data_IF_334056500802
#
_entry.id   IF_334056500802
#
_cell.length_a   1.000
_cell.length_b   1.000
_cell.length_c   1.000
_cell.angle_alpha   90.00
_cell.angle_beta   90.00
_cell.angle_gamma   90.00
#
_symmetry.space_group_name_H-M   'P 1'
#
loop_
_entity.id
_entity.type
_entity.pdbx_description
1 polymer ?
#
# COMPACT_ATOMS: atom_id res chain seq x y z
N UNK A 1 -68.68 -29.10 -5.11
CA UNK A 1 -69.00 -27.95 -5.79
C UNK A 1 -68.26 -26.43 -5.00
N UNK A 2 -67.27 -26.20 -5.60
CA UNK A 2 -67.15 -25.79 -7.10
C UNK A 2 -65.90 -25.90 -7.56
N UNK A 3 -65.08 -26.67 -8.37
CA UNK A 3 -64.75 -26.34 -9.75
C UNK A 3 -64.26 -24.69 -10.16
N UNK A 4 -63.17 -24.17 -10.50
CA UNK A 4 -62.51 -24.42 -11.40
C UNK A 4 -60.71 -23.55 -11.83
N UNK A 5 -59.53 -24.85 -11.94
CA UNK A 5 -59.12 -24.58 -13.61
C UNK A 5 -58.80 -23.87 -14.51
N UNK A 6 -57.67 -23.53 -14.71
CA UNK A 6 -57.06 -22.49 -15.62
C UNK A 6 -55.94 -21.77 -16.08
N UNK A 7 -54.93 -22.75 -15.76
CA UNK A 7 -54.09 -22.69 -17.31
C UNK A 7 -53.50 -21.38 -17.94
N UNK A 8 -52.45 -21.50 -18.48
CA UNK A 8 -51.67 -20.51 -19.20
C UNK A 8 -50.60 -19.34 -18.07
N UNK A 9 -49.20 -19.14 -18.78
CA UNK A 9 -48.21 -19.66 -19.37
C UNK A 9 -46.78 -18.73 -19.39
N UNK A 10 -45.98 -19.02 -19.44
CA UNK A 10 -44.57 -18.06 -19.69
C UNK A 10 -44.84 -16.85 -20.22
N UNK A 11 -44.38 -15.74 -19.67
CA UNK A 11 -43.47 -14.44 -20.17
C UNK A 11 -42.45 -14.36 -19.26
N UNK A 12 -41.29 -15.14 -19.44
CA UNK A 12 -40.04 -14.59 -19.54
C UNK A 12 -40.02 -13.71 -20.51
N UNK A 13 -39.63 -12.69 -20.13
CA UNK A 13 -39.34 -11.17 -20.77
C UNK A 13 -37.85 -11.22 -20.18
N UNK A 14 -37.06 -11.99 -21.11
CA UNK A 14 -35.66 -11.67 -21.36
C UNK A 14 -34.95 -10.16 -21.47
N UNK A 15 -34.67 -9.59 -20.43
CA UNK A 15 -34.30 -8.30 -20.45
C UNK A 15 -32.71 -8.69 -20.73
N UNK A 16 -31.80 -8.97 -21.63
CA UNK A 16 -30.41 -9.11 -21.95
C UNK A 16 -29.64 -7.76 -21.53
N UNK A 17 -28.96 -7.59 -20.53
CA UNK A 17 -28.67 -6.52 -19.72
C UNK A 17 -26.88 -7.14 -20.56
N UNK A 18 -26.58 -6.86 -21.97
CA UNK A 18 -25.07 -6.90 -22.38
C UNK A 18 -25.12 -5.65 -21.53
N UNK A 19 -24.73 -6.24 -20.11
CA UNK A 19 -23.29 -5.84 -19.26
C UNK A 19 -22.06 -5.97 -20.41
N UNK A 20 -21.71 -5.12 -21.10
CA UNK A 20 -20.20 -5.41 -21.82
C UNK A 20 -19.43 -4.92 -20.91
N UNK A 21 -18.44 -5.85 -20.50
CA UNK A 21 -17.07 -5.94 -19.78
C UNK A 21 -16.67 -4.75 -20.18
N UNK A 22 -16.39 -3.54 -19.34
CA UNK A 22 -15.48 -2.29 -20.13
C UNK A 22 -14.25 -2.47 -20.66
N UNK A 23 -13.89 -4.02 -19.48
CA UNK A 23 -12.35 -4.27 -20.10
C UNK A 23 -12.50 -4.77 -21.40
N UNK A 24 -13.18 -5.57 -21.59
CA UNK A 24 -13.11 -6.46 -22.76
C UNK A 24 -13.68 -5.50 -24.16
N UNK A 25 -14.12 -4.34 -23.97
CA UNK A 25 -14.47 -2.83 -24.90
C UNK A 25 -13.01 -2.53 -25.76
N UNK A 26 -12.38 -2.67 -24.26
CA UNK A 26 -11.03 -2.21 -24.56
C UNK A 26 -9.84 -2.91 -25.29
N UNK A 27 -9.67 -4.14 -24.90
CA UNK A 27 -9.27 -5.49 -25.62
C UNK A 27 -8.98 -5.17 -27.17
N UNK A 28 -10.79 -5.37 -27.81
CA UNK A 28 -11.15 -4.89 -28.86
C UNK A 28 -10.67 -4.13 -29.17
N UNK A 29 -10.72 -2.59 -28.82
CA UNK A 29 -10.18 -1.66 -29.68
C UNK A 29 -8.83 -1.31 -30.02
N UNK A 30 -8.25 -2.10 -29.09
CA UNK A 30 -6.49 -2.32 -28.90
C UNK A 30 -6.48 -3.31 -30.38
N UNK A 31 -6.82 -4.32 -30.60
CA UNK A 31 -6.67 -5.08 -31.17
C UNK A 31 -7.17 -4.60 -33.35
N UNK A 32 -8.05 -4.13 -33.14
CA UNK A 32 -8.33 -3.03 -34.26
C UNK A 32 -7.05 -1.90 -34.96
N UNK A 33 -6.48 -1.15 -34.25
CA UNK A 33 -5.47 -0.13 -33.91
C UNK A 33 -3.89 -1.07 -35.41
N UNK A 34 -3.55 -1.24 -36.40
CA UNK A 34 -3.14 -1.58 -37.20
C UNK A 34 -1.73 -0.55 -36.96
N UNK A 35 -0.56 -1.17 -36.69
CA UNK A 35 0.33 -0.44 -36.24
C UNK A 35 0.41 0.70 -37.76
N UNK A 36 1.53 1.77 -37.32
CA UNK A 36 1.92 2.87 -38.27
C UNK A 36 2.75 2.48 -38.71
N UNK A 37 2.99 2.93 -40.12
CA UNK A 37 4.36 3.02 -40.96
C UNK A 37 5.08 3.99 -40.72
N UNK A 38 6.20 3.39 -40.36
CA UNK A 38 7.42 4.50 -40.19
C UNK A 38 7.78 5.31 -41.51
N UNK A 39 8.12 6.01 -41.67
CA UNK A 39 8.26 7.14 -42.51
C UNK A 39 9.62 7.70 -42.11
N UNK A 40 10.54 7.56 -42.82
CA UNK A 40 12.14 8.10 -42.93
C UNK A 40 11.72 10.03 -42.32
N UNK A 41 12.67 10.28 -41.26
CA UNK A 41 12.55 11.85 -41.70
C UNK A 41 13.47 12.69 -42.86
N UNK A 42 12.75 13.13 -43.80
CA UNK A 42 13.32 14.28 -44.23
C UNK A 42 14.05 15.57 -43.64
N UNK A 43 15.97 16.07 -43.66
CA UNK A 43 15.77 16.95 -42.96
C UNK A 43 15.80 18.41 -43.75
N UNK A 44 15.31 19.08 -43.63
CA UNK A 44 15.99 20.32 -43.62
C UNK A 44 16.04 21.82 -42.69
N UNK A 45 16.98 22.42 -42.75
CA UNK A 45 17.06 22.96 -41.40
C UNK A 45 17.21 24.85 -41.52
N UNK A 46 15.92 25.29 -40.52
CA UNK A 46 16.10 26.60 -40.73
C UNK A 46 15.75 26.67 -38.68
N UNK A 47 16.37 27.34 -38.33
CA UNK A 47 16.64 27.96 -36.75
C UNK A 47 15.67 29.41 -36.97
N UNK A 48 14.71 29.14 -36.07
CA UNK A 48 14.21 30.23 -35.39
C UNK A 48 13.66 29.50 -34.02
N UNK A 49 13.68 30.78 -33.09
CA UNK A 49 13.92 30.81 -31.83
C UNK A 49 12.52 30.49 -31.17
N UNK A 50 12.09 29.61 -30.15
CA UNK A 50 10.55 29.95 -29.47
C UNK A 50 11.45 29.03 -27.87
N UNK A 51 11.55 29.80 -26.62
CA UNK A 51 11.88 29.04 -25.48
C UNK A 51 10.81 27.98 -25.51
N UNK A 52 11.11 26.74 -25.87
CA UNK A 52 10.21 25.16 -24.85
C UNK A 52 9.56 25.50 -23.38
N UNK A 53 8.42 26.00 -23.23
CA UNK A 53 7.96 25.71 -21.91
C UNK A 53 8.04 24.20 -21.68
N UNK A 54 8.78 23.98 -21.11
CA UNK A 54 9.08 22.68 -20.56
C UNK A 54 7.92 21.98 -19.97
N UNK A 55 7.03 21.17 -20.15
CA UNK A 55 5.49 20.74 -19.72
C UNK A 55 6.13 20.04 -18.95
N UNK A 56 5.27 20.02 -17.57
CA UNK A 56 6.27 19.16 -16.40
C UNK A 56 5.50 17.75 -16.88
N UNK A 57 6.56 17.27 -16.19
CA UNK A 57 6.41 15.27 -16.30
C UNK A 57 5.32 14.63 -16.04
N UNK A 58 4.36 15.40 -14.74
CA UNK A 58 3.07 15.01 -14.59
C UNK A 58 1.82 15.07 -15.55
N UNK A 59 2.14 16.32 -15.94
CA UNK A 59 0.77 16.64 -16.95
C UNK A 59 1.13 15.61 -18.03
N UNK A 60 2.12 14.90 -18.23
CA UNK A 60 2.23 14.18 -19.31
C UNK A 60 1.82 12.60 -19.00
N UNK A 61 1.30 12.60 -17.84
CA UNK A 61 0.75 10.81 -17.21
C UNK A 61 -0.59 11.15 -17.18
N UNK A 62 -1.47 12.00 -16.96
CA UNK A 62 -3.09 12.49 -17.12
C UNK A 62 -3.66 11.82 -18.68
N UNK A 63 -4.76 11.10 -18.75
CA UNK A 63 -5.85 10.47 -19.25
C UNK A 63 -5.59 11.65 -20.73
N UNK A 64 -5.11 11.09 -21.79
CA UNK A 64 -5.37 12.02 -23.25
C UNK A 64 -7.10 11.60 -23.34
N UNK A 65 -7.73 12.43 -22.94
CA UNK A 65 -9.37 12.20 -23.85
C UNK A 65 -9.14 12.30 -25.20
N UNK A 66 -9.48 10.88 -25.67
CA UNK A 66 -9.44 10.77 -26.57
C UNK A 66 -11.28 10.35 -27.34
N UNK A 67 -11.45 10.95 -27.90
CA UNK A 67 -13.15 10.80 -27.75
C UNK A 67 -13.95 9.31 -28.02
N UNK A 68 -12.99 8.57 -28.49
CA UNK A 68 -13.56 7.07 -28.39
C UNK A 68 -13.46 6.55 -27.35
N UNK A 69 -13.06 7.18 -26.27
CA UNK A 69 -13.24 5.88 -24.99
C UNK A 69 -13.26 7.43 -23.76
N UNK A 70 -13.18 9.06 -23.91
CA UNK A 70 -13.66 9.35 -22.88
C UNK A 70 -14.79 10.75 -23.68
N UNK A 71 -15.80 10.26 -24.15
CA UNK A 71 -16.85 10.73 -25.12
C UNK A 71 -17.78 11.85 -23.82
N UNK A 72 -17.84 12.82 -24.43
CA UNK A 72 -18.25 14.17 -23.53
C UNK A 72 -17.56 14.33 -22.08
N UNK A 73 -16.74 13.54 -21.70
CA UNK A 73 -15.93 14.03 -20.83
C UNK A 73 -14.93 15.50 -21.07
N UNK A 74 -14.89 16.54 -20.25
CA UNK A 74 -13.77 17.58 -20.39
C UNK A 74 -13.04 18.27 -19.25
N UNK A 75 -12.10 18.89 -19.42
CA UNK A 75 -11.20 19.83 -18.08
C UNK A 75 -11.57 20.71 -17.65
N UNK A 76 -12.80 21.48 -17.01
CA UNK A 76 -13.52 23.23 -17.06
C UNK A 76 -12.34 23.60 -16.24
N UNK A 77 -11.00 23.12 -15.34
CA UNK A 77 -9.63 23.66 -15.35
C UNK A 77 -8.32 23.04 -15.84
N UNK A 78 -7.22 24.09 -15.62
CA UNK A 78 -5.77 23.37 -16.10
C UNK A 78 -5.55 22.72 -15.16
N UNK A 79 -4.47 21.87 -15.20
CA UNK A 79 -3.89 20.98 -14.28
C UNK A 79 -3.48 22.12 -12.68
N UNK A 80 -3.71 21.75 -11.87
CA UNK A 80 -2.66 22.76 -10.80
C UNK A 80 -1.23 21.97 -10.19
N UNK A 81 -0.72 22.34 -9.82
CA UNK A 81 0.68 21.79 -9.77
C UNK A 81 0.89 22.32 -8.00
N UNK A 82 0.86 21.67 -7.35
CA UNK A 82 1.91 21.88 -5.81
C UNK A 82 3.09 21.33 -5.75
N UNK A 83 4.30 22.14 -5.17
CA UNK A 83 5.78 21.83 -4.72
C UNK A 83 6.05 21.83 -3.85
N UNK A 84 6.86 21.18 -2.51
CA UNK A 84 7.41 21.80 -1.59
C UNK A 84 7.61 23.21 -1.05
N UNK A 85 6.85 23.25 0.06
CA UNK A 85 7.00 24.92 0.26
C UNK A 85 5.70 25.58 -0.31
N UNK A 86 4.70 25.07 -1.06
CA UNK A 86 3.26 25.46 -1.30
C UNK A 86 2.22 25.73 -0.32
N UNK A 87 2.39 26.89 0.14
CA UNK A 87 0.91 26.88 1.31
C UNK A 87 -0.12 25.71 0.90
N UNK A 88 -0.83 25.65 -0.51
CA UNK A 88 -1.56 25.21 -0.59
C UNK A 88 -1.89 23.44 -0.33
N UNK A 89 -0.29 23.02 -0.39
CA UNK A 89 0.25 21.41 0.14
C UNK A 89 -0.55 21.37 1.81
N UNK A 90 -0.54 22.24 2.15
CA UNK A 90 -1.39 22.03 3.70
C UNK A 90 -2.63 21.57 3.77
N UNK A 91 -3.48 21.71 2.11
CA UNK A 91 -4.33 21.21 2.09
C UNK A 91 -4.67 20.00 1.77
N UNK A 92 -5.02 19.14 2.76
CA UNK A 92 -6.33 17.94 2.38
C UNK A 92 -6.53 17.59 4.29
N UNK A 93 -6.00 17.22 4.89
CA UNK A 93 -6.04 16.04 5.90
C UNK A 93 -4.87 16.66 7.22
N UNK A 94 -4.48 17.65 7.37
CA UNK A 94 -3.16 17.68 8.55
C UNK A 94 -2.32 16.96 8.41
N UNK A 95 -1.76 16.88 6.72
CA UNK A 95 -1.05 15.24 6.43
C UNK A 95 0.69 16.19 6.09
N UNK A 96 1.24 17.13 6.23
CA UNK A 96 2.02 17.68 5.92
C UNK A 96 3.15 17.08 6.73
N UNK A 97 3.42 17.00 7.73
CA UNK A 97 4.52 16.19 8.26
C UNK A 97 4.36 14.81 8.15
N UNK A 98 3.66 14.06 7.28
CA UNK A 98 3.48 12.79 7.02
C UNK A 98 4.04 13.19 5.64
N UNK A 99 4.11 14.07 4.40
CA UNK A 99 4.51 13.68 3.46
C UNK A 99 6.07 14.60 3.52
N UNK A 100 6.11 15.24 4.03
CA UNK A 100 7.79 15.23 4.95
C UNK A 100 8.42 14.45 5.01
N UNK A 101 7.81 13.40 6.11
CA UNK A 101 8.60 12.01 6.18
C UNK A 101 8.83 11.10 4.96
N UNK A 102 7.62 11.17 3.92
CA UNK A 102 7.63 10.73 2.79
C UNK A 102 8.64 10.96 1.71
N UNK A 103 9.07 12.13 1.58
CA UNK A 103 9.75 12.73 0.83
C UNK A 103 9.05 13.41 -0.47
N UNK A 104 7.76 13.43 -0.16
CA UNK A 104 6.88 14.01 -1.53
C UNK A 104 7.41 15.40 -2.13
N UNK A 105 7.65 15.48 -3.34
CA UNK A 105 8.10 16.65 -4.40
C UNK A 105 6.95 17.51 -4.66
N UNK A 106 5.86 16.35 -5.76
CA UNK A 106 5.12 17.14 -6.15
C UNK A 106 3.53 16.82 -5.99
N UNK A 107 2.44 17.34 -6.14
CA UNK A 107 1.26 16.44 -6.52
C UNK A 107 0.71 17.41 -7.72
N UNK A 108 0.06 16.89 -8.14
CA UNK A 108 -0.54 17.15 -9.43
C UNK A 108 -1.99 16.92 -9.04
N UNK A 109 -2.93 17.72 -9.37
CA UNK A 109 -4.68 17.27 -9.45
C UNK A 109 -4.82 18.24 -10.88
N UNK A 110 -5.84 17.51 -11.58
CA UNK A 110 -6.64 17.52 -12.62
C UNK A 110 -8.61 17.01 -12.43
N UNK A 111 -9.06 17.86 -12.91
CA UNK A 111 -10.64 17.49 -12.10
C UNK A 111 -11.19 17.59 -13.76
N UNK A 112 -11.96 16.40 -13.54
CA UNK A 112 -12.72 15.90 -14.87
C UNK A 112 -14.44 15.74 -14.46
N UNK A 113 -14.95 16.65 -15.78
CA UNK A 113 -16.24 16.40 -15.71
C UNK A 113 -17.02 16.06 -17.42
N UNK A 114 -18.29 15.62 -17.04
CA UNK A 114 -19.34 15.21 -18.08
C UNK A 114 -20.80 14.95 -16.85
N UNK A 115 -21.45 16.46 -17.93
CA UNK A 115 -22.79 16.26 -17.07
C UNK A 115 -22.47 16.90 -15.60
N UNK A 116 -23.37 16.12 -14.92
CA UNK A 116 -23.07 16.51 -13.52
C UNK A 116 -22.58 15.16 -12.52
N UNK A 117 -21.57 14.54 -13.26
CA UNK A 117 -20.17 13.44 -13.04
C UNK A 117 -19.25 14.58 -13.14
N UNK A 118 -18.67 14.01 -11.86
CA UNK A 118 -17.16 14.52 -11.81
C UNK A 118 -16.27 13.28 -11.18
N UNK A 119 -14.78 13.63 -11.70
CA UNK A 119 -13.70 12.92 -11.37
C UNK A 119 -12.39 13.57 -10.94
N UNK A 120 -12.05 13.72 -9.51
CA UNK A 120 -10.83 14.24 -9.54
C UNK A 120 -9.40 13.46 -9.89
N UNK A 121 -8.40 13.64 -10.59
CA UNK A 121 -7.11 12.66 -10.74
C UNK A 121 -6.28 13.52 -9.96
N UNK A 122 -5.66 12.79 -9.06
CA UNK A 122 -4.44 13.29 -8.15
C UNK A 122 -3.07 12.17 -8.13
N UNK A 123 -1.87 12.86 -8.83
CA UNK A 123 -0.63 12.28 -9.28
C UNK A 123 0.17 12.51 -8.08
N UNK A 124 0.63 12.07 -7.42
CA UNK A 124 1.65 12.33 -6.45
C UNK A 124 3.05 11.67 -6.69
N UNK A 125 4.03 12.36 -6.42
CA UNK A 125 5.64 12.37 -6.93
C UNK A 125 6.23 12.39 -5.52
N UNK A 126 6.86 11.43 -5.48
CA UNK A 126 8.28 10.94 -3.84
C UNK A 126 9.08 10.74 -4.57
N UNK A 127 10.36 11.41 -3.99
CA UNK A 127 11.24 11.05 -4.14
C UNK A 127 12.09 9.94 -4.12
N UNK A 128 11.41 8.99 -4.13
CA UNK A 128 11.63 7.17 -4.04
C UNK A 128 10.64 6.39 -4.38
N UNK A 129 10.63 5.36 -4.42
CA UNK A 129 9.60 3.95 -4.28
C UNK A 129 8.97 4.10 -3.21
N UNK A 130 9.87 3.87 -1.65
CA UNK A 130 9.47 3.75 -0.83
C UNK A 130 8.32 4.70 -0.30
N UNK A 131 8.36 5.94 -0.60
CA UNK A 131 7.95 6.89 -0.05
C UNK A 131 5.88 6.79 -0.77
N UNK A 132 6.75 6.10 -2.11
CA UNK A 132 5.18 6.00 -2.77
C UNK A 132 4.73 4.79 -2.14
N UNK A 133 5.12 3.85 -2.02
CA UNK A 133 4.66 2.64 -1.30
C UNK A 133 4.10 2.80 0.02
N UNK A 134 4.63 3.37 0.88
CA UNK A 134 4.27 3.96 2.27
C UNK A 134 2.68 4.38 2.32
N UNK A 135 2.74 5.79 1.49
CA UNK A 135 1.30 6.51 0.93
C UNK A 135 0.54 5.61 0.57
N UNK A 136 0.90 4.62 -0.34
CA UNK A 136 0.25 4.08 -0.94
C UNK A 136 -0.56 2.88 0.40
N UNK A 137 -0.02 2.69 0.87
CA UNK A 137 -0.50 1.73 2.10
C UNK A 137 -1.41 2.25 3.01
N UNK A 138 -0.36 3.82 3.20
CA UNK A 138 -1.19 4.43 4.07
C UNK A 138 -2.95 5.15 4.07
N UNK A 139 -2.30 5.71 3.12
CA UNK A 139 -3.47 6.63 2.29
C UNK A 139 -4.45 5.56 1.57
N UNK A 140 -4.49 4.69 1.22
CA UNK A 140 -5.87 3.97 0.87
C UNK A 140 -6.85 3.80 1.56
N UNK A 141 -7.86 4.17 0.79
CA UNK A 141 -9.27 3.52 1.86
C UNK A 141 -10.09 2.47 0.81
N UNK A 142 -9.96 0.97 1.47
CA UNK A 142 -10.58 0.12 0.54
C UNK A 142 -10.00 -1.03 1.10
N UNK A 143 -10.73 -2.28 0.99
CA UNK A 143 -10.09 -3.23 0.86
C UNK A 143 -9.32 -3.38 -0.22
N UNK A 144 -8.04 -4.24 -0.14
CA UNK A 144 -7.33 -4.76 -1.29
C UNK A 144 -8.12 -5.71 -2.68
N UNK A 145 -9.02 -5.47 -3.27
CA UNK A 145 -9.30 -6.20 -4.18
C UNK A 145 -8.03 -6.14 -5.12
N UNK A 146 -7.94 -7.42 -5.50
CA UNK A 146 -6.90 -7.94 -6.79
C UNK A 146 -7.55 -7.41 -8.01
N UNK A 147 -6.90 -6.56 -9.05
CA UNK A 147 -7.24 -5.80 -9.89
C UNK A 147 -6.68 -6.34 -11.24
N UNK A 148 -7.35 -6.28 -12.66
CA UNK A 148 -6.67 -5.79 -13.76
C UNK A 148 -5.58 -4.81 -13.96
N UNK A 149 -5.84 -3.85 -12.84
CA UNK A 149 -5.18 -2.90 -13.10
C UNK A 149 -3.38 -2.85 -12.97
N UNK A 150 -3.54 -3.81 -12.20
CA UNK A 150 -2.14 -4.58 -11.95
C UNK A 150 -1.94 -4.82 -10.57
N UNK A 151 -0.79 -5.63 -10.25
CA UNK A 151 -0.80 -6.33 -8.86
C UNK A 151 -0.87 -5.23 -7.22
N UNK A 152 -0.98 -3.98 -7.74
CA UNK A 152 -0.94 -3.05 -6.55
C UNK A 152 -1.89 -1.75 -6.20
N UNK A 153 -2.86 -2.26 -6.89
CA UNK A 153 -4.16 -1.12 -6.86
C UNK A 153 -4.97 -2.00 -6.14
N UNK A 154 -5.55 -1.31 -5.60
CA UNK A 154 -6.92 -0.92 -4.53
C UNK A 154 -8.30 -0.15 -5.17
N UNK A 155 -9.60 -0.68 -5.61
CA UNK A 155 -10.23 -0.33 -5.79
C UNK A 155 -11.59 -0.16 -4.68
N UNK A 156 -12.63 0.64 -5.14
CA UNK A 156 -13.81 0.56 -4.62
C UNK A 156 -14.77 1.11 -5.66
N UNK A 157 -15.99 1.27 -5.53
CA UNK A 157 -17.01 2.15 -6.23
C UNK A 157 -16.52 3.59 -6.30
N UNK A 158 -16.01 4.42 -6.08
CA UNK A 158 -15.68 5.38 -5.93
C UNK A 158 -14.21 5.98 -6.17
N UNK A 159 -12.91 4.78 -6.17
CA UNK A 159 -11.92 5.32 -6.02
C UNK A 159 -11.00 4.40 -6.52
N UNK A 160 -9.92 4.69 -7.44
CA UNK A 160 -8.95 3.03 -7.54
C UNK A 160 -7.79 4.43 -6.93
N UNK A 161 -6.98 3.50 -6.44
CA UNK A 161 -5.77 4.00 -6.11
C UNK A 161 -4.70 3.10 -6.40
N UNK A 162 -3.55 3.47 -6.66
CA UNK A 162 -2.33 2.49 -6.96
C UNK A 162 -1.03 2.76 -6.56
N UNK A 163 0.26 2.00 -6.80
CA UNK A 163 1.30 2.89 -6.76
C UNK A 163 2.41 2.16 -7.88
N UNK A 164 3.26 2.61 -8.50
CA UNK A 164 4.19 2.51 -9.18
C UNK A 164 5.28 3.21 -9.38
N UNK A 165 6.74 2.52 -9.08
CA UNK A 165 7.75 3.34 -9.10
C UNK A 165 7.47 4.45 -7.92
N UNK A 166 8.06 5.73 -8.19
CA UNK A 166 7.81 6.76 -7.52
C UNK A 166 6.53 7.27 -7.44
N UNK A 167 5.83 6.77 -7.88
CA UNK A 167 4.61 7.30 -8.20
C UNK A 167 3.52 7.12 -7.44
N UNK A 168 2.35 7.54 -6.37
CA UNK A 168 0.77 7.02 -5.60
C UNK A 168 -0.24 8.12 -6.65
N UNK A 169 -1.04 7.04 -7.05
CA UNK A 169 -1.53 7.51 -7.86
C UNK A 169 -3.50 7.46 -7.19
N UNK A 170 -4.39 8.64 -6.87
CA UNK A 170 -4.93 7.94 -6.98
C UNK A 170 -6.87 9.01 -7.14
N UNK A 171 -7.30 8.61 -8.13
CA UNK A 171 -8.38 8.88 -9.02
C UNK A 171 -9.98 8.38 -8.50
N UNK A 172 -10.56 9.54 -7.64
CA UNK A 172 -11.59 9.36 -6.69
C UNK A 172 -12.83 10.78 -7.91
N UNK A 173 -14.55 9.99 -7.09
CA UNK A 173 -15.35 10.67 -7.07
C UNK A 173 -16.24 11.02 -5.77
N UNK A 174 -16.60 11.91 -5.97
CA UNK A 174 -17.44 11.99 -4.58
C UNK A 174 -18.54 11.23 -4.39
N UNK A 175 -19.09 11.29 -5.64
CA UNK A 175 -20.78 10.65 -5.80
C UNK A 175 -21.04 9.37 -5.26
N UNK A 176 -21.78 8.94 -4.88
CA UNK A 176 -21.89 7.31 -4.54
C UNK A 176 -22.78 6.34 -5.28
N UNK A 177 -22.32 5.23 -5.76
CA UNK A 177 -22.69 4.63 -6.96
C UNK A 177 -23.16 4.90 -8.54
N UNK A 178 -21.75 6.10 -8.78
CA UNK A 178 -21.72 6.88 -9.87
C UNK A 178 -20.97 5.77 -10.99
N UNK A 179 -21.80 5.44 -11.75
CA UNK A 179 -21.34 4.07 -12.72
C UNK A 179 -20.58 4.76 -14.01
N UNK A 180 -20.93 5.97 -14.06
CA UNK A 180 -20.15 6.87 -15.44
C UNK A 180 -18.92 7.53 -15.03
N UNK A 181 -19.04 7.96 -13.52
CA UNK A 181 -17.20 8.11 -13.27
C UNK A 181 -16.91 6.80 -12.80
N UNK A 182 -17.32 5.66 -12.45
CA UNK A 182 -16.50 5.28 -12.07
C UNK A 182 -16.07 4.02 -13.54
N UNK A 183 -16.88 4.13 -14.51
CA UNK A 183 -15.62 3.92 -15.82
C UNK A 183 -14.96 4.36 -16.47
N UNK A 184 -14.55 5.88 -15.81
CA UNK A 184 -13.73 7.04 -15.96
C UNK A 184 -12.63 6.49 -15.32
N UNK A 185 -12.69 6.15 -14.13
CA UNK A 185 -12.02 6.00 -12.98
C UNK A 185 -11.19 4.80 -13.24
N UNK A 186 -11.62 3.99 -14.35
CA UNK A 186 -11.04 2.51 -14.50
C UNK A 186 -10.12 3.13 -15.76
N UNK A 187 -11.09 3.54 -16.87
CA UNK A 187 -10.11 4.08 -17.69
C UNK A 187 -9.10 4.99 -17.88
N UNK A 188 -9.15 5.90 -16.91
CA UNK A 188 -8.45 6.58 -16.01
C UNK A 188 -6.73 6.60 -15.94
N UNK A 189 -6.94 5.55 -14.84
CA UNK A 189 -6.52 4.19 -14.24
C UNK A 189 -5.15 3.04 -14.94
N UNK A 190 -5.50 3.01 -16.00
CA UNK A 190 -5.52 2.38 -17.32
C UNK A 190 -4.29 2.55 -17.64
N UNK A 191 -4.94 4.35 -18.27
CA UNK A 191 -3.80 4.98 -18.74
C UNK A 191 -2.74 5.66 -18.41
N UNK A 192 -2.95 6.09 -17.30
CA UNK A 192 -1.97 6.45 -16.51
C UNK A 192 -0.97 5.59 -15.69
N UNK A 193 -1.39 4.10 -15.55
CA UNK A 193 -0.17 3.03 -15.64
C UNK A 193 0.22 2.56 -16.29
N UNK A 194 -0.17 2.63 -17.84
CA UNK A 194 0.85 2.25 -18.80
C UNK A 194 1.75 3.61 -19.10
N UNK A 195 1.48 4.34 -18.90
CA UNK A 195 2.59 5.83 -19.37
C UNK A 195 3.81 5.60 -18.21
N UNK A 196 3.57 4.76 -16.53
CA UNK A 196 4.37 4.85 -15.80
C UNK A 196 5.25 3.92 -16.03
N UNK A 197 6.48 3.89 -16.69
CA UNK A 197 7.44 2.55 -17.36
C UNK A 197 8.15 2.07 -16.16
N UNK A 198 8.44 2.33 -14.67
CA UNK A 198 8.99 1.69 -13.80
C UNK A 198 7.99 0.69 -12.84
N UNK A 199 8.18 -0.55 -12.67
CA UNK A 199 7.35 -1.19 -12.49
C UNK A 199 8.55 -1.75 -10.89
N UNK A 200 8.63 -1.17 -9.86
CA UNK A 200 8.74 -1.85 -8.54
C UNK A 200 8.97 -2.46 -7.59
N UNK A 201 9.31 -3.60 -7.23
CA UNK A 201 8.72 -4.28 -6.25
C UNK A 201 8.43 -3.38 -4.81
N UNK A 202 7.40 -4.40 -3.87
CA UNK A 202 7.26 -3.65 -2.56
C UNK A 202 8.57 -3.38 -1.52
N UNK A 203 9.00 -2.76 -1.16
CA UNK A 203 10.08 -2.90 -0.17
C UNK A 203 10.40 -4.39 0.67
N UNK A 204 11.72 -4.63 0.61
CA UNK A 204 12.30 -6.32 1.29
C UNK A 204 11.65 -6.35 2.32
N UNK A 205 11.20 -5.47 3.16
CA UNK A 205 10.28 -5.93 4.76
C UNK A 205 8.74 -6.28 4.35
N UNK A 206 8.18 -5.56 3.53
CA UNK A 206 7.00 -6.22 2.80
C UNK A 206 6.85 -7.36 2.57
N UNK A 207 7.59 -7.99 1.81
CA UNK A 207 7.72 -9.35 0.83
C UNK A 207 7.91 -10.18 1.89
N UNK A 208 8.67 -9.93 2.91
CA UNK A 208 8.71 -10.92 4.57
C UNK A 208 7.48 -10.90 5.24
N UNK A 209 6.61 -10.22 5.32
CA UNK A 209 5.32 -10.46 5.77
C UNK A 209 4.53 -12.00 5.30
N UNK A 210 4.45 -12.61 6.58
CA UNK A 210 3.59 -13.51 6.13
C UNK A 210 2.57 -13.85 5.23
N UNK A 211 2.48 -14.62 4.11
CA UNK A 211 1.06 -14.44 3.27
C UNK A 211 -0.13 -15.40 4.50
N UNK A 212 0.42 -16.16 4.81
CA UNK A 212 -0.60 -17.46 5.38
C UNK A 212 -1.29 -16.78 6.41
N UNK A 213 -2.97 -16.21 6.55
CA UNK A 213 -3.87 -16.21 7.68
C UNK A 213 -3.87 -15.01 7.76
N UNK A 214 -2.81 -13.37 6.72
CA UNK A 214 -3.03 -12.26 6.45
C UNK A 214 -4.29 -11.65 6.32
N UNK A 215 -4.95 -10.86 7.18
CA UNK A 215 -6.30 -9.78 6.26
C UNK A 215 -5.25 -9.16 5.20
N UNK A 216 -6.31 -9.11 4.14
CA UNK A 216 -5.54 -8.51 2.95
C UNK A 216 -6.31 -7.00 3.28
N UNK A 217 -4.77 -6.25 3.01
CA UNK A 217 -5.43 -4.74 3.36
C UNK A 217 -5.31 -3.89 4.22
N UNK A 218 -4.59 -4.90 5.24
CA UNK A 218 -3.98 -4.41 6.81
C UNK A 218 -3.10 -3.83 6.44
N UNK A 219 -2.28 -4.65 5.47
CA UNK A 219 -0.40 -3.94 5.59
C UNK A 219 -0.65 -2.51 5.58
N UNK A 220 0.41 -1.86 6.14
CA UNK A 220 0.58 -0.56 6.57
C UNK A 220 1.95 -0.19 6.53
N UNK A 221 2.85 0.38 5.59
CA UNK A 221 4.01 0.23 5.60
C UNK A 221 4.53 2.35 5.91
N UNK A 222 5.26 2.31 6.86
CA UNK A 222 5.52 3.33 7.48
C UNK A 222 7.16 3.78 7.43
N UNK A 223 7.92 4.97 6.46
CA UNK A 223 9.09 5.14 6.40
C UNK A 223 9.80 5.63 7.94
N UNK A 224 8.89 6.56 8.76
CA UNK A 224 8.99 7.59 9.96
C UNK A 224 8.36 6.84 10.85
N UNK A 225 8.29 7.80 12.36
CA UNK A 225 7.56 7.90 13.71
C UNK A 225 6.36 8.43 13.39
N UNK A 226 6.15 9.77 12.26
CA UNK A 226 5.05 10.71 12.33
C UNK A 226 3.84 9.38 11.31
N UNK A 227 4.41 8.69 10.43
CA UNK A 227 3.75 7.98 9.69
C UNK A 227 2.92 6.86 10.92
N UNK A 228 4.15 6.01 11.80
CA UNK A 228 3.74 5.14 12.96
C UNK A 228 2.90 5.58 13.52
N UNK A 229 3.01 6.64 14.34
CA UNK A 229 2.20 7.31 15.38
C UNK A 229 0.61 7.23 14.87
N UNK A 230 0.83 8.02 13.78
CA UNK A 230 -0.96 8.41 13.09
C UNK A 230 -1.56 7.15 12.40
N UNK A 231 -1.05 6.16 11.83
CA UNK A 231 -1.54 4.97 11.73
C UNK A 231 -1.42 3.81 12.18
N UNK A 232 -0.71 3.65 12.86
CA UNK A 232 -0.68 1.95 13.87
C UNK A 232 -1.01 2.30 15.49
N UNK A 233 -2.64 2.60 15.16
CA UNK A 233 -3.61 3.20 16.25
C UNK A 233 -3.64 1.64 17.17
N UNK A 234 -3.95 1.86 18.53
CA UNK A 234 -4.34 1.34 19.51
C UNK A 234 -3.15 0.16 20.02
N UNK A 235 -1.53 0.68 19.71
CA UNK A 235 -0.69 -0.05 20.39
C UNK A 235 0.36 0.38 21.80
N UNK A 236 0.61 -0.10 22.22
CA UNK A 236 1.05 0.15 23.27
C UNK A 236 2.79 0.05 23.74
N UNK A 237 3.13 0.17 21.66
CA UNK A 237 4.83 0.09 21.43
C UNK A 237 5.22 1.81 21.20
N UNK A 238 6.20 1.89 22.29
CA UNK A 238 6.59 3.08 21.68
C UNK A 238 7.76 3.14 20.21
N UNK A 239 6.78 3.58 19.19
CA UNK A 239 7.69 3.60 17.80
C UNK A 239 9.15 4.33 18.40
N UNK A 240 9.66 5.43 18.76
CA UNK A 240 10.80 6.10 18.77
C UNK A 240 11.86 5.13 19.82
N UNK A 241 11.49 3.67 19.68
CA UNK A 241 12.58 2.76 19.94
C UNK A 241 13.03 1.90 18.95
N UNK A 242 12.25 2.07 17.84
CA UNK A 242 12.63 1.67 16.92
C UNK A 242 13.69 2.03 15.65
N UNK A 243 14.30 3.19 16.11
CA UNK A 243 15.92 3.38 15.72
C UNK A 243 15.65 3.44 14.07
N UNK A 244 14.41 4.45 13.76
CA UNK A 244 13.89 4.15 11.94
C UNK A 244 15.21 4.77 11.38
N UNK A 245 16.26 5.63 11.35
CA UNK A 245 16.80 6.16 11.08
C UNK A 245 18.35 4.71 10.48
N UNK A 246 18.22 3.83 11.15
CA UNK A 246 19.11 2.30 10.87
C UNK A 246 17.83 1.30 9.99
N UNK A 247 16.94 1.53 9.89
CA UNK A 247 15.72 0.56 9.55
C UNK A 247 15.19 0.68 7.94
N UNK A 248 14.59 0.51 7.05
CA UNK A 248 14.12 0.35 5.74
C UNK A 248 12.82 0.96 5.87
N UNK A 249 12.57 1.13 7.24
CA UNK A 249 11.01 1.51 7.63
C UNK A 249 10.21 0.13 8.11
N UNK A 250 9.27 0.31 8.72
CA UNK A 250 8.24 -0.63 9.57
C UNK A 250 7.46 -0.80 8.73
N UNK A 251 6.92 -2.08 8.79
CA UNK A 251 5.64 -3.07 7.89
C UNK A 251 5.23 -3.37 9.31
N UNK A 252 3.28 -3.35 9.24
CA UNK A 252 2.64 -3.43 9.65
C UNK A 252 1.40 -4.38 9.22
N UNK A 253 0.68 -5.51 9.78
CA UNK A 253 -0.47 -6.23 9.03
C UNK A 253 -1.25 -7.00 10.21
N UNK A 254 -2.28 -6.95 10.24
CA UNK A 254 -3.50 -7.96 10.95
C UNK A 254 -3.48 -9.50 10.21
N UNK A 255 -3.34 -10.72 11.36
CA UNK A 255 -3.27 -12.02 10.83
C UNK A 255 -4.64 -12.50 11.68
N UNK A 256 -5.62 -13.37 11.02
CA UNK A 256 -6.45 -14.28 11.51
C UNK A 256 -6.92 -15.20 11.29
N UNK A 257 -6.74 -16.46 12.16
CA UNK A 257 -6.87 -18.01 11.70
C UNK A 257 -8.01 -17.96 11.39
N UNK A 258 -8.60 -18.42 10.01
CA UNK A 258 -9.82 -18.79 9.47
C UNK A 258 -10.49 -19.57 10.37
N UNK A 259 -10.02 -20.88 11.24
CA UNK A 259 -10.47 -21.77 12.15
C UNK A 259 -10.72 -21.19 13.45
N UNK A 260 -10.25 -20.08 14.06
CA UNK A 260 -10.03 -19.89 15.09
C UNK A 260 -12.03 -19.71 16.04
N UNK A 261 -12.30 -20.12 16.90
CA UNK A 261 -12.87 -19.88 17.77
C UNK A 261 -13.51 -18.51 18.15
N UNK A 262 -12.23 -18.13 18.22
CA UNK A 262 -12.21 -16.52 18.81
C UNK A 262 -12.24 -15.39 18.10
N UNK A 263 -12.20 -15.61 16.75
CA UNK A 263 -11.47 -15.09 15.72
C UNK A 263 -10.56 -13.78 16.52
N UNK A 264 -9.74 -14.37 17.01
CA UNK A 264 -8.68 -13.31 17.44
C UNK A 264 -8.03 -12.97 15.94
N UNK A 265 -7.85 -11.37 16.41
CA UNK A 265 -6.90 -10.59 15.03
C UNK A 265 -5.28 -10.04 15.84
N UNK A 266 -4.35 -10.43 15.64
CA UNK A 266 -3.12 -10.56 15.90
C UNK A 266 -2.26 -10.04 14.78
N UNK A 267 -1.66 -8.23 15.65
CA UNK A 267 -1.30 -7.53 14.86
C UNK A 267 0.13 -7.64 14.80
N UNK A 268 0.87 -8.06 13.73
CA UNK A 268 2.53 -8.25 13.60
C UNK A 268 3.20 -6.62 13.11
N UNK A 269 4.37 -6.58 13.76
CA UNK A 269 5.06 -5.78 12.95
C UNK A 269 6.43 -5.91 12.62
N UNK A 270 6.67 -5.93 11.42
CA UNK A 270 8.42 -6.04 10.91
C UNK A 270 9.13 -5.06 10.82
N UNK A 271 10.15 -4.89 11.53
CA UNK A 271 11.35 -3.90 10.88
C UNK A 271 12.54 -4.63 10.65
N UNK A 272 13.38 -4.17 9.85
CA UNK A 272 14.56 -4.97 9.13
C UNK A 272 15.63 -3.66 9.01
N UNK A 273 16.75 -3.99 9.59
CA UNK A 273 17.81 -2.71 9.79
C UNK A 273 19.20 -3.42 8.89
N UNK A 274 20.00 -2.06 8.61
CA UNK A 274 20.87 -2.18 7.71
C UNK A 274 21.94 -3.63 8.61
N UNK A 275 22.08 -3.50 9.73
CA UNK A 275 23.13 -4.75 10.31
C UNK A 275 22.06 -5.88 11.27
N UNK A 276 22.99 -6.61 11.95
CA UNK A 276 22.69 -7.39 13.21
C UNK A 276 22.37 -6.60 13.97
N UNK A 277 23.51 -6.20 13.94
CA UNK A 277 24.01 -5.20 15.43
C UNK A 277 23.03 -4.46 15.76
N UNK A 278 22.25 -3.00 14.85
CA UNK A 278 21.64 -2.42 15.14
C UNK A 278 20.00 -3.30 15.18
N UNK A 279 19.80 -4.04 14.69
CA UNK A 279 18.43 -4.90 15.14
C UNK A 279 18.46 -5.80 16.79
N UNK A 280 19.98 -6.21 17.03
CA UNK A 280 19.86 -6.64 18.19
C UNK A 280 19.92 -5.61 19.36
N UNK A 281 20.49 -3.84 18.87
CA UNK A 281 20.43 -2.69 20.16
C UNK A 281 19.13 -2.55 20.37
N UNK A 282 17.99 -2.24 19.50
CA UNK A 282 16.91 -1.99 19.51
C UNK A 282 16.02 -3.03 19.88
N UNK A 283 16.13 -4.50 19.90
CA UNK A 283 15.50 -5.54 20.79
C UNK A 283 16.04 -5.16 22.18
N UNK A 284 17.42 -5.02 22.47
CA UNK A 284 17.82 -4.70 24.10
C UNK A 284 16.67 -3.46 24.21
N UNK A 285 16.42 -2.19 24.05
CA UNK A 285 16.36 -1.17 24.33
C UNK A 285 14.12 -1.54 24.48
N UNK A 286 14.05 -1.91 23.48
CA UNK A 286 12.61 -3.06 24.03
C UNK A 286 12.54 -3.30 25.34
N UNK A 287 13.96 -4.51 25.31
CA UNK A 287 13.53 -5.40 26.81
C UNK A 287 13.59 -4.37 27.93
N UNK A 288 14.37 -3.52 27.91
CA UNK A 288 14.75 -2.34 28.80
C UNK A 288 13.10 -1.50 29.45
N UNK A 289 12.76 -1.27 28.02
CA UNK A 289 11.83 -0.47 28.01
C UNK A 289 10.70 -0.90 28.96
N UNK A 290 10.24 -2.53 28.55
CA UNK A 290 9.31 -3.29 29.35
C UNK A 290 9.52 -3.52 30.71
N UNK A 291 11.33 -3.73 30.89
CA UNK A 291 11.59 -3.96 32.32
C UNK A 291 10.83 -2.66 33.49
N UNK A 292 11.49 -1.81 32.71
CA UNK A 292 11.54 -0.54 33.02
C UNK A 292 9.85 0.02 33.53
N UNK A 293 8.86 -0.72 32.62
CA UNK A 293 7.34 -0.29 32.94
C UNK A 293 6.71 -1.33 33.79
N UNK A 294 7.16 -2.83 34.00
CA UNK A 294 7.11 -4.00 34.92
C UNK A 294 7.63 -2.84 36.89
N UNK A 295 8.77 -2.59 36.48
CA UNK A 295 9.04 -1.70 37.94
C UNK A 295 8.01 -0.89 38.48
N UNK A 296 7.99 0.51 37.49
CA UNK A 296 7.50 1.44 37.69
C UNK A 296 5.46 0.75 38.05
N UNK A 297 5.23 0.50 37.31
CA UNK A 297 3.59 -0.47 38.01
C UNK A 297 3.96 -1.99 38.83
N UNK A 298 3.72 -1.66 39.90
CA UNK A 298 3.91 -3.32 40.52
C UNK A 298 2.61 -4.28 40.52
N UNK A 299 1.74 -3.45 39.68
CA UNK A 299 0.57 -4.33 40.06
C UNK A 299 0.10 -4.75 37.85
N UNK A 300 1.61 -4.60 37.47
CA UNK A 300 1.50 -5.07 36.25
C UNK A 300 2.38 -6.55 36.11
N UNK A 301 1.20 -7.53 36.33
CA UNK A 301 1.99 -8.47 36.12
C UNK A 301 2.50 -9.42 34.23
N UNK A 302 3.98 -8.31 34.10
CA UNK A 302 4.68 -9.03 33.50
C UNK A 302 5.08 -9.74 33.56
N UNK A 303 4.97 -11.10 32.93
CA UNK A 303 5.61 -12.59 33.60
C UNK A 303 6.73 -11.96 31.88
N UNK A 304 8.21 -12.67 32.22
CA UNK A 304 9.41 -12.18 31.32
C UNK A 304 9.43 -14.10 31.13
N UNK A 305 9.09 -14.19 30.17
CA UNK A 305 9.84 -15.50 29.40
C UNK A 305 10.03 -15.70 28.20
N UNK A 306 11.86 -16.08 28.15
CA UNK A 306 13.21 -16.09 27.14
C UNK A 306 12.34 -17.57 26.71
N UNK A 307 12.25 -17.90 25.90
CA UNK A 307 11.35 -19.23 24.83
C UNK A 307 12.09 -19.21 23.50
N UNK A 308 12.59 -20.08 23.09
CA UNK A 308 13.77 -19.83 21.41
C UNK A 308 13.88 -18.36 21.46
N UNK A 309 14.29 -17.72 22.34
CA UNK A 309 14.71 -16.32 21.81
C UNK A 309 13.64 -15.54 21.45
N UNK A 310 12.40 -15.42 21.83
CA UNK A 310 11.42 -14.59 21.60
C UNK A 310 11.27 -14.34 23.51
N UNK A 311 11.31 -12.99 23.90
CA UNK A 311 10.57 -11.86 24.76
C UNK A 311 9.25 -11.99 24.31
N UNK A 312 8.48 -12.74 25.48
CA UNK A 312 7.00 -12.74 25.76
C UNK A 312 6.84 -11.51 26.78
N UNK A 313 6.10 -10.97 26.91
CA UNK A 313 5.21 -10.04 27.33
C UNK A 313 3.85 -9.96 27.61
N UNK A 314 3.07 -10.15 28.64
CA UNK A 314 1.69 -10.47 29.20
C UNK A 314 1.27 -8.61 30.08
N UNK A 315 0.11 -8.32 29.15
CA UNK A 315 -0.68 -6.94 30.00
C UNK A 315 -1.77 -7.43 30.53
N UNK A 316 -2.69 -5.79 31.09
CA UNK A 316 -2.91 -6.25 32.25
C UNK A 316 -4.59 -7.20 31.72
N UNK A 317 -4.72 -7.10 30.54
CA UNK A 317 -6.10 -7.23 29.35
C UNK A 317 -5.73 -8.88 29.11
N UNK A 318 -5.31 -9.51 30.35
CA UNK A 318 -4.41 -10.79 29.25
C UNK A 318 -3.88 -10.94 27.93
N UNK A 319 -3.68 -10.27 27.25
CA UNK A 319 -3.26 -10.45 25.63
C UNK A 319 -1.37 -9.93 26.00
N UNK A 320 -0.86 -10.85 24.72
CA UNK A 320 0.21 -11.17 24.84
C UNK A 320 0.81 -10.51 23.94
N UNK A 321 2.36 -9.89 23.89
CA UNK A 321 3.33 -9.29 23.12
C UNK A 321 4.31 -10.50 23.17
N UNK A 322 4.62 -10.52 22.05
CA UNK A 322 5.93 -11.36 21.47
C UNK A 322 6.80 -10.41 20.78
N UNK A 323 8.40 -10.57 21.24
CA UNK A 323 8.84 -10.04 20.33
C UNK A 323 10.18 -10.90 19.98
N UNK A 324 10.42 -11.10 19.08
CA UNK A 324 11.79 -11.92 18.52
C UNK A 324 12.80 -10.83 17.11
N UNK A 325 13.49 -11.40 17.64
CA UNK A 325 15.04 -10.55 15.85
C UNK A 325 15.90 -11.95 16.17
N UNK A 326 16.28 -12.15 14.64
CA UNK A 326 17.06 -13.00 14.37
C UNK A 326 17.66 -12.30 13.04
N UNK A 327 18.84 -12.65 12.77
CA UNK A 327 19.42 -11.41 12.05
C UNK A 327 18.89 -10.23 12.46
N UNK A 328 18.86 -9.27 11.22
CA UNK A 328 18.65 -8.18 10.40
C UNK A 328 17.01 -7.50 11.06
N UNK A 329 16.36 -8.69 11.25
CA UNK A 329 14.91 -9.17 11.58
C UNK A 329 14.49 -8.58 12.73
N UNK A 330 13.71 -7.67 13.23
CA UNK A 330 13.25 -7.76 14.54
C UNK A 330 11.44 -7.66 14.26
N UNK A 331 10.58 -8.84 15.02
CA UNK A 331 9.43 -9.09 15.22
C UNK A 331 8.56 -8.82 15.97
N UNK A 332 7.41 -7.62 15.83
CA UNK A 332 6.78 -7.52 17.55
C UNK A 332 5.61 -7.80 16.85
N UNK A 333 4.91 -9.10 18.00
CA UNK A 333 3.26 -9.62 17.46
C UNK A 333 2.86 -8.99 18.53
N UNK A 334 1.45 -9.02 18.68
CA UNK A 334 0.58 -8.07 19.80
C UNK A 334 -0.95 -8.18 19.38
N UNK A 335 -1.59 -8.01 20.57
CA UNK A 335 -2.73 -8.52 20.65
C UNK A 335 -3.64 -9.64 20.76
N UNK A 336 -2.92 -10.48 21.01
CA UNK A 336 -2.46 -12.30 21.30
C UNK A 336 -3.18 -12.27 22.65
N UNK A 337 -4.25 -13.28 22.47
CA UNK A 337 -5.07 -13.71 23.20
C UNK A 337 -4.83 -14.88 23.55
N UNK A 338 -4.53 -15.62 22.66
CA UNK A 338 -3.76 -16.92 22.58
C UNK A 338 -2.51 -17.35 22.10
N UNK A 339 -1.25 -17.68 23.31
CA UNK A 339 -0.29 -17.57 22.99
C UNK A 339 0.26 -18.73 21.82
N UNK A 340 -0.59 -19.60 21.40
CA UNK A 340 0.00 -20.44 20.37
C UNK A 340 -0.07 -20.24 18.97
N UNK A 341 -1.34 -19.54 19.22
CA UNK A 341 -1.61 -18.29 17.77
C UNK A 341 -0.50 -17.28 17.28
N UNK A 342 -0.06 -16.53 18.72
CA UNK A 342 1.15 -15.65 18.83
C UNK A 342 2.36 -16.51 18.32
N UNK A 343 3.06 -17.66 18.64
CA UNK A 343 3.99 -18.21 18.11
C UNK A 343 3.85 -18.81 16.60
N UNK A 344 2.23 -19.27 16.43
CA UNK A 344 2.25 -19.31 15.00
C UNK A 344 2.00 -18.64 13.99
N UNK A 345 2.09 -17.38 14.28
CA UNK A 345 2.33 -16.17 13.57
C UNK A 345 4.16 -16.01 13.35
N UNK A 346 4.59 -16.17 14.60
CA UNK A 346 6.08 -15.64 14.31
C UNK A 346 6.67 -16.50 14.07
N UNK A 347 6.59 -17.74 13.70
CA UNK A 347 6.86 -19.14 13.06
C UNK A 347 6.46 -19.41 11.31
N UNK A 348 5.71 -18.31 11.27
CA UNK A 348 5.37 -18.31 9.56
C UNK A 348 6.78 -17.15 9.07
N UNK A 349 7.11 -16.30 9.79
CA UNK A 349 8.25 -15.20 9.21
C UNK A 349 9.13 -16.17 8.80
N UNK A 350 9.41 -15.46 6.78
CA UNK A 350 10.68 -15.89 6.58
C UNK A 350 12.02 -15.27 7.21
N UNK A 351 12.56 -15.74 7.96
CA UNK A 351 13.92 -15.23 9.10
C UNK A 351 15.16 -15.39 8.44
N UNK A 352 15.41 -14.54 8.50
CA UNK A 352 16.98 -14.71 7.96
C UNK A 352 18.04 -15.44 8.38
N UNK A 353 18.44 -16.24 7.26
CA UNK A 353 19.15 -17.24 7.58
C UNK A 353 20.70 -17.16 8.02
N UNK A 354 21.06 -17.75 9.58
CA UNK A 354 22.63 -17.25 9.80
C UNK A 354 23.27 -18.18 9.45
N UNK A 355 24.28 -17.84 8.44
CA UNK A 355 24.80 -18.93 8.03
C UNK A 355 26.03 -18.98 9.20
N UNK A 356 26.11 -19.76 9.87
CA UNK A 356 27.33 -19.85 11.23
C UNK A 356 28.89 -19.50 10.03
N UNK A 357 29.49 -18.83 10.83
CA UNK A 357 31.01 -18.81 10.24
C UNK A 357 31.67 -20.02 10.29
N UNK A 358 32.05 -20.62 9.31
CA UNK A 358 33.13 -22.05 9.51
C UNK A 358 33.89 -21.88 10.23
N UNK A 359 33.58 -22.82 12.07
CA UNK A 359 35.08 -22.26 12.49
C UNK A 359 36.01 -22.90 11.80
N UNK A 360 37.25 -21.97 11.77
CA UNK A 360 38.54 -22.31 11.70
C UNK A 360 38.91 -23.08 12.82
N UNK A 361 38.31 -24.10 13.24
CA UNK A 361 39.93 -25.32 13.93
C UNK A 361 40.89 -25.34 13.12
N UNK A 362 41.99 -24.57 13.11
CA UNK A 362 43.19 -24.41 13.17
C UNK A 362 43.67 -24.69 14.29
N UNK A 363 43.76 -26.37 14.53
CA UNK A 363 44.42 -26.91 15.34
C UNK A 363 46.06 -26.66 14.65
N UNK A 364 46.79 -25.71 15.47
CA UNK A 364 47.85 -25.62 16.05
C UNK A 364 48.73 -26.73 16.85
N UNK A 365 48.42 -27.77 15.99
CA UNK A 365 49.50 -28.69 17.01
C UNK A 365 50.85 -28.85 15.97
N UNK A 366 51.73 -28.55 17.02
CA UNK A 366 53.00 -28.71 16.86
C UNK A 366 53.93 -28.75 15.97
N UNK A 367 54.92 -27.56 16.12
CA UNK A 367 56.29 -27.97 15.50
C UNK A 367 56.92 -26.96 16.61
#
# INVERSE_FOLDING_TARGET
MFLASCFFSSVLSQINETTIDPAKKYEDLIKSQDAPKIQEPVVTPHAQSAAEEKQDELILLLPKLDPALYTDWNTPDKPVIWTEGNPALDFSQGNQELFNELKLEKILKQTYTKENHIVDVLIYKFKDFTGAYSAYTVLHSGATTKLKVGKNASESDKLVNFWRGNYFIDIHTNAENDSVAKEFIILASQDISKNLQTEQMPPVVAIQLPALNRVQGTEKYCLGSVCCKKYFTGNTIDFDLFNLSESGGIITAQYQEDNSKDKERISLILSRYITKESAQAVFASFKEYFEKQKLANKEMEIDFDIDDSTLKIKNQKNNYTMLKQRGNLLAIAYNIMNKKSGKQVLALIPWPIEIAKPINTITDTEK
#
